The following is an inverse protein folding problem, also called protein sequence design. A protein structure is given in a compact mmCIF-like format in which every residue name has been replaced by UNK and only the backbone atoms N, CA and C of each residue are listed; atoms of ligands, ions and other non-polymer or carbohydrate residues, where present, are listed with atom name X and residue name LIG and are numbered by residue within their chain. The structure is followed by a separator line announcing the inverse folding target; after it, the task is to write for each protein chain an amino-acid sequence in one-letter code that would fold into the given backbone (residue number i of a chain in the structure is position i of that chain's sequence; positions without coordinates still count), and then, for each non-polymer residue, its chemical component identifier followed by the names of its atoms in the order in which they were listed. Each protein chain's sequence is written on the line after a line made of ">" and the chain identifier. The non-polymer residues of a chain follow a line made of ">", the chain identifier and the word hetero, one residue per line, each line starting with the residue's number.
data_IF_948053964929
#
_entry.id   IF_948053964929
#
_cell.length_a   1.000
_cell.length_b   1.000
_cell.length_c   1.000
_cell.angle_alpha   90.00
_cell.angle_beta   90.00
_cell.angle_gamma   90.00
#
_symmetry.space_group_name_H-M   'P 1'
#
loop_
_entity.id
_entity.type
_entity.pdbx_description
1 polymer ?
#
# COMPACT_ATOMS: atom_id res chain seq x y z
N UNK A 1 9.81 36.15 1.49
CA UNK A 1 10.02 35.19 2.05
C UNK A 1 8.88 34.74 2.43
N UNK A 2 8.39 33.43 2.51
CA UNK A 2 6.76 33.33 2.66
C UNK A 2 6.86 31.73 3.36
N UNK A 3 6.17 31.96 4.96
CA UNK A 3 6.20 30.46 5.66
C UNK A 3 4.57 30.24 6.00
N UNK A 4 3.99 28.97 5.70
CA UNK A 4 2.91 28.43 5.76
C UNK A 4 3.22 27.63 6.81
N UNK A 5 2.39 27.30 7.84
CA UNK A 5 2.13 26.60 8.80
C UNK A 5 0.96 25.86 9.21
N UNK A 6 0.71 24.89 9.31
CA UNK A 6 -0.66 24.15 9.64
C UNK A 6 -0.59 23.10 10.90
N UNK A 7 -1.31 23.50 11.93
CA UNK A 7 -1.84 22.29 12.98
C UNK A 7 -2.83 22.02 13.53
N UNK A 8 -3.23 20.97 13.11
CA UNK A 8 -4.42 19.52 13.42
C UNK A 8 -4.20 18.98 14.67
N UNK A 9 -5.12 18.64 15.64
CA UNK A 9 -5.37 18.16 16.47
C UNK A 9 -6.24 17.02 16.05
N UNK A 10 -6.40 15.82 16.20
CA UNK A 10 -7.17 14.65 16.59
C UNK A 10 -7.37 13.99 17.92
N UNK A 11 -8.67 13.63 18.58
CA UNK A 11 -8.50 12.63 19.82
C UNK A 11 -9.47 11.67 19.58
N UNK A 12 -9.17 10.69 20.20
CA UNK A 12 -10.16 9.17 20.22
C UNK A 12 -10.16 8.49 21.43
N UNK A 13 -11.47 8.34 21.83
CA UNK A 13 -11.72 7.36 22.52
C UNK A 13 -12.86 6.28 22.07
N UNK A 14 -12.17 5.26 22.59
CA UNK A 14 -12.75 3.69 22.55
C UNK A 14 -12.41 2.40 23.04
N UNK A 15 -12.87 1.56 23.19
CA UNK A 15 -12.46 0.65 23.72
C UNK A 15 -11.92 -0.58 22.79
N UNK A 16 -10.87 -1.56 23.42
CA UNK A 16 -10.40 -2.50 22.93
C UNK A 16 -11.15 -3.78 23.08
N UNK A 17 -11.34 -5.02 21.80
CA UNK A 17 -11.33 -6.16 21.86
C UNK A 17 -10.08 -6.93 22.00
N UNK A 18 -9.55 -8.14 22.76
CA UNK A 18 -8.80 -9.13 22.66
C UNK A 18 -9.25 -10.36 22.71
N UNK A 19 -8.93 -11.10 21.38
CA UNK A 19 -9.67 -12.16 21.57
C UNK A 19 -8.73 -13.38 22.54
N UNK A 20 -9.17 -13.99 23.30
CA UNK A 20 -9.31 -14.34 24.49
C UNK A 20 -7.23 -15.31 24.75
N UNK A 21 -7.75 -16.27 23.74
CA UNK A 21 -7.09 -17.26 23.83
C UNK A 21 -5.25 -16.98 22.54
N UNK A 22 -5.53 -16.12 22.06
CA UNK A 22 -4.33 -14.95 21.86
C UNK A 22 -3.67 -14.31 22.61
N UNK A 23 -4.43 -13.70 23.52
CA UNK A 23 -4.40 -12.83 24.47
C UNK A 23 -3.42 -13.26 25.39
N UNK A 24 -3.99 -14.65 25.84
CA UNK A 24 -3.13 -15.26 27.30
C UNK A 24 -1.70 -15.81 26.35
N UNK A 25 -1.42 -16.28 25.17
CA UNK A 25 -0.37 -16.66 24.54
C UNK A 25 0.38 -15.65 24.45
N UNK A 26 0.04 -14.40 24.27
CA UNK A 26 0.83 -12.75 23.95
C UNK A 26 1.14 -12.75 25.29
N UNK A 27 0.15 -12.63 26.43
CA UNK A 27 1.04 -12.26 28.07
C UNK A 27 2.21 -13.04 28.34
N UNK A 28 1.82 -15.02 27.97
CA UNK A 28 3.02 -15.69 28.03
C UNK A 28 3.99 -15.49 27.55
N UNK A 29 4.06 -15.21 25.99
CA UNK A 29 5.28 -14.87 25.43
C UNK A 29 6.19 -13.34 25.53
N UNK A 30 5.43 -12.82 26.47
CA UNK A 30 5.79 -11.16 27.00
C UNK A 30 6.48 -11.64 28.59
N UNK A 31 5.98 -12.29 29.61
CA UNK A 31 6.75 -13.22 30.73
C UNK A 31 7.73 -14.03 30.19
N UNK A 32 8.08 -14.67 28.83
CA UNK A 32 9.27 -15.37 28.66
C UNK A 32 9.93 -14.27 28.39
N UNK A 33 9.56 -13.39 27.15
CA UNK A 33 10.97 -12.15 26.90
C UNK A 33 11.58 -11.32 28.30
N UNK A 34 10.95 -11.00 28.82
CA UNK A 34 10.47 -10.14 30.45
C UNK A 34 12.09 -11.35 30.97
N UNK A 35 11.40 -12.46 31.60
CA UNK A 35 12.28 -13.59 31.94
C UNK A 35 13.74 -13.69 31.89
N UNK A 36 13.80 -13.91 30.17
CA UNK A 36 14.64 -13.69 29.76
C UNK A 36 15.82 -12.16 29.67
N UNK A 37 15.32 -11.29 29.66
CA UNK A 37 15.78 -10.21 30.07
C UNK A 37 16.04 -9.16 31.67
N UNK A 38 15.58 -10.93 32.63
CA UNK A 38 16.05 -10.19 34.02
C UNK A 38 15.03 -9.47 34.37
N UNK A 39 14.30 -8.71 34.05
CA UNK A 39 12.98 -7.70 34.37
C UNK A 39 11.50 -8.45 34.95
N UNK A 40 12.37 -9.51 36.02
CA UNK A 40 11.26 -10.27 36.96
C UNK A 40 9.62 -9.70 37.55
N UNK A 41 9.73 -8.13 38.18
CA UNK A 41 9.29 -7.69 38.22
C UNK A 41 8.09 -7.52 37.55
N UNK A 42 8.43 -7.19 36.51
CA UNK A 42 7.28 -6.63 34.89
C UNK A 42 6.71 -8.15 34.85
N UNK A 43 7.59 -8.90 35.08
CA UNK A 43 7.07 -10.68 34.73
C UNK A 43 5.80 -10.87 35.34
N UNK A 44 6.26 -11.03 36.70
CA UNK A 44 5.49 -11.24 37.81
C UNK A 44 4.13 -9.95 37.82
N UNK A 45 4.06 -8.59 37.61
CA UNK A 45 3.03 -8.12 37.17
C UNK A 45 1.71 -8.86 36.13
N UNK A 46 2.61 -9.20 35.04
CA UNK A 46 1.84 -10.08 33.96
C UNK A 46 1.37 -11.35 34.24
N UNK A 47 2.24 -12.22 35.20
CA UNK A 47 1.75 -13.69 35.63
C UNK A 47 0.36 -12.88 36.57
N UNK A 48 0.62 -12.63 37.58
CA UNK A 48 -0.93 -12.29 37.93
C UNK A 48 -1.76 -12.06 37.16
N UNK A 49 -1.35 -11.06 36.65
CA UNK A 49 -2.41 -10.67 35.04
C UNK A 49 -3.76 -11.86 34.54
N UNK A 50 -2.31 -12.71 33.97
CA UNK A 50 -2.92 -14.06 33.70
C UNK A 50 -3.64 -14.91 34.60
N UNK A 51 -3.03 -15.20 35.63
CA UNK A 51 -3.69 -15.94 36.40
C UNK A 51 -5.24 -15.22 36.64
N UNK A 52 -5.39 -13.63 36.78
CA UNK A 52 -6.94 -13.48 36.64
C UNK A 52 -7.58 -13.68 35.58
N UNK A 53 -7.17 -13.49 34.36
CA UNK A 53 -7.81 -13.71 33.01
C UNK A 53 -8.21 -15.23 32.96
N UNK A 54 -7.73 -16.10 33.11
CA UNK A 54 -7.43 -17.41 33.48
C UNK A 54 -9.12 -17.72 34.67
N UNK A 55 -8.87 -17.47 35.94
CA UNK A 55 -10.05 -17.90 36.72
C UNK A 55 -10.90 -17.12 36.27
N UNK A 56 -11.52 -16.22 35.90
CA UNK A 56 -12.13 -15.45 35.01
C UNK A 56 -13.20 -16.13 33.73
N UNK A 57 -12.08 -16.54 32.85
CA UNK A 57 -12.60 -17.20 31.72
C UNK A 57 -12.15 -18.21 31.27
N UNK A 58 -11.42 -19.31 32.23
CA UNK A 58 -11.37 -20.55 31.86
C UNK A 58 -11.52 -21.80 33.26
N UNK A 59 -11.63 -23.21 32.39
CA UNK A 59 -12.68 -23.39 33.05
C UNK A 59 -11.32 -24.84 33.39
N UNK A 60 -11.13 -25.85 34.44
CA UNK A 60 -10.36 -26.69 34.54
C UNK A 60 -11.44 -27.80 34.64
N UNK A 61 -10.79 -28.53 33.93
CA UNK A 61 -11.77 -30.00 33.49
C UNK A 61 -10.99 -31.27 34.01
N UNK A 62 -11.05 -32.03 35.14
CA UNK A 62 -10.22 -33.04 35.81
C UNK A 62 -10.15 -34.26 34.96
N UNK A 63 -8.57 -34.95 34.30
CA UNK A 63 -8.80 -35.92 33.74
C UNK A 63 -10.00 -37.05 34.46
N UNK A 64 -10.84 -38.00 33.73
CA UNK A 64 -12.03 -38.32 34.43
C UNK A 64 -11.16 -40.17 34.89
N UNK A 65 -10.14 -40.33 34.80
CA UNK A 65 -9.23 -41.62 34.66
C UNK A 65 -8.42 -41.14 35.99
N UNK A 66 -8.02 -40.15 36.29
CA UNK A 66 -7.28 -39.06 37.20
C UNK A 66 -7.64 -38.13 37.66
N UNK A 67 -8.60 -37.53 38.71
CA UNK A 67 -9.32 -36.51 38.95
C UNK A 67 -8.04 -35.88 39.93
N UNK A 68 -6.90 -36.50 39.95
CA UNK A 68 -6.23 -36.00 41.20
C UNK A 68 -5.00 -35.35 40.51
N UNK A 69 -5.10 -35.68 39.74
CA UNK A 69 -3.32 -35.24 38.27
C UNK A 69 -4.00 -34.36 38.11
N UNK A 70 -3.14 -32.86 38.50
CA UNK A 70 -3.33 -31.68 38.06
C UNK A 70 -2.83 -30.94 36.85
N UNK A 71 -1.71 -32.35 36.00
CA UNK A 71 -0.73 -32.39 35.17
C UNK A 71 -1.10 -32.77 33.93
N UNK A 72 -2.60 -33.77 34.33
CA UNK A 72 -3.82 -34.58 32.98
C UNK A 72 -5.30 -33.62 32.69
N UNK A 73 -5.46 -32.63 33.88
CA UNK A 73 -6.76 -31.91 33.80
C UNK A 73 -6.63 -31.16 32.40
N UNK A 74 -7.47 -31.00 31.04
CA UNK A 74 -7.65 -30.15 30.27
C UNK A 74 -8.30 -28.66 30.70
N UNK A 75 -7.49 -27.66 30.63
CA UNK A 75 -7.73 -26.48 30.22
C UNK A 75 -8.24 -25.46 29.70
N UNK A 76 -9.88 -25.44 29.53
CA UNK A 76 -10.63 -25.03 28.71
C UNK A 76 -11.33 -23.58 29.07
N UNK A 77 -10.77 -23.18 28.07
CA UNK A 77 -10.82 -21.41 28.06
C UNK A 77 -12.27 -20.91 26.96
N UNK A 78 -13.17 -20.24 27.14
CA UNK A 78 -13.68 -19.14 26.93
C UNK A 78 -13.29 -18.88 25.11
N UNK A 79 -14.16 -19.30 24.13
CA UNK A 79 -14.01 -18.90 22.93
C UNK A 79 -14.38 -17.66 22.57
N UNK A 80 -14.05 -16.65 23.03
CA UNK A 80 -14.40 -15.17 23.13
C UNK A 80 -13.74 -13.78 22.87
N UNK A 81 -14.44 -12.67 22.18
CA UNK A 81 -13.42 -11.30 22.48
C UNK A 81 -14.23 -10.68 23.99
N UNK A 82 -13.00 -10.23 24.68
CA UNK A 82 -13.06 -9.66 25.55
C UNK A 82 -12.41 -8.07 26.04
N UNK A 83 -13.59 -7.68 26.50
CA UNK A 83 -13.29 -5.87 25.92
C UNK A 83 -11.88 -5.57 27.36
N UNK A 84 -11.11 -4.80 26.74
CA UNK A 84 -9.94 -4.09 27.27
C UNK A 84 -9.86 -2.60 27.13
N UNK A 85 -9.58 -2.11 28.61
CA UNK A 85 -9.58 -0.49 27.95
C UNK A 85 -8.32 0.02 26.83
N UNK A 86 -8.56 0.60 26.26
CA UNK A 86 -7.80 1.83 25.36
C UNK A 86 -7.06 1.92 26.42
N UNK A 87 -5.22 1.64 26.76
CA UNK A 87 -4.26 2.15 27.20
C UNK A 87 -3.09 2.85 26.14
N UNK A 88 -3.08 3.78 26.30
CA UNK A 88 -2.21 4.68 25.31
C UNK A 88 -2.77 6.79 25.00
N UNK A 89 -1.73 7.03 24.41
CA UNK A 89 -1.73 8.69 23.85
C UNK A 89 -3.26 8.70 23.24
N UNK A 90 -4.25 8.53 23.44
CA UNK A 90 -5.33 9.31 22.55
C UNK A 90 -5.44 10.58 21.75
N UNK A 91 -4.46 11.42 21.42
CA UNK A 91 -4.30 12.50 20.73
C UNK A 91 -3.14 11.96 19.97
N UNK A 92 -3.54 12.60 18.60
CA UNK A 92 -2.11 12.90 17.32
C UNK A 92 -2.45 14.37 16.91
N UNK A 93 -1.38 14.50 17.13
CA UNK A 93 -0.90 16.09 16.36
C UNK A 93 -0.47 16.28 15.18
N UNK A 94 -0.96 16.19 14.01
CA UNK A 94 -0.51 16.78 12.73
C UNK A 94 -0.04 18.19 12.78
N UNK A 95 0.98 18.17 12.03
CA UNK A 95 1.66 19.55 11.31
C UNK A 95 2.34 19.77 10.23
N UNK A 96 2.33 20.57 9.86
CA UNK A 96 2.94 21.13 8.66
C UNK A 96 4.17 22.53 9.17
N UNK A 97 4.99 22.68 8.18
CA UNK A 97 5.48 23.98 7.78
C UNK A 97 5.99 23.91 6.53
N UNK A 98 5.79 24.90 5.72
CA UNK A 98 6.77 24.98 4.48
C UNK A 98 7.67 26.82 4.48
N UNK A 99 8.98 26.32 4.22
CA UNK A 99 9.49 27.91 3.75
C UNK A 99 9.93 28.29 2.30
N UNK A 100 9.46 28.71 2.02
CA UNK A 100 10.00 29.62 0.49
C UNK A 100 10.40 31.01 0.41
N UNK A 101 11.16 30.86 -0.59
CA UNK A 101 12.16 32.18 -0.91
C UNK A 101 11.66 32.70 -2.26
N UNK A 102 11.35 33.73 -3.05
CA UNK A 102 10.91 33.84 -3.85
C UNK A 102 12.40 35.04 -4.47
N UNK A 103 13.13 34.17 -5.20
CA UNK A 103 14.52 34.57 -5.69
C UNK A 103 14.51 35.03 -7.04
N UNK A 104 14.02 34.71 -8.10
CA UNK A 104 14.16 35.12 -9.28
C UNK A 104 12.99 34.12 -9.76
N UNK A 105 12.35 34.84 -10.84
CA UNK A 105 11.29 34.11 -11.61
C UNK A 105 11.43 32.50 -12.00
N UNK A 106 12.63 31.88 -12.24
CA UNK A 106 13.37 30.46 -12.66
C UNK A 106 13.60 29.68 -11.30
N UNK A 107 13.60 30.39 -10.54
CA UNK A 107 13.96 29.68 -8.86
C UNK A 107 13.28 30.51 -7.58
N UNK A 108 12.10 29.82 -7.47
CA UNK A 108 11.63 29.56 -6.32
C UNK A 108 12.02 28.58 -5.47
N UNK A 109 12.64 28.51 -4.47
CA UNK A 109 13.26 27.44 -3.67
C UNK A 109 12.12 26.97 -2.81
N UNK A 110 11.97 25.75 -1.95
CA UNK A 110 10.87 25.54 -1.11
C UNK A 110 11.90 24.18 -0.31
N UNK A 111 11.61 24.27 1.23
CA UNK A 111 11.58 23.46 1.82
C UNK A 111 10.16 23.03 3.02
N UNK A 112 10.00 21.85 2.84
CA UNK A 112 8.52 21.51 3.72
C UNK A 112 8.72 20.03 4.31
N UNK A 113 8.25 20.82 5.83
CA UNK A 113 7.86 19.65 6.37
C UNK A 113 6.63 19.14 6.82
N UNK A 114 6.23 17.91 7.04
CA UNK A 114 4.90 17.61 7.61
C UNK A 114 5.16 16.14 7.99
N UNK A 115 4.12 16.37 9.53
CA UNK A 115 4.00 15.14 9.76
C UNK A 115 2.49 14.61 10.08
N UNK A 116 1.62 13.50 9.92
CA UNK A 116 0.51 13.04 9.43
C UNK A 116 0.15 11.79 10.12
N UNK A 117 -0.89 11.77 10.12
CA UNK A 117 -1.19 10.24 10.49
C UNK A 117 -2.71 9.80 10.00
N UNK A 118 -2.75 7.85 9.72
CA UNK A 118 -4.05 7.50 9.25
C UNK A 118 -4.57 6.71 10.45
N UNK A 119 -5.54 6.77 11.25
CA UNK A 119 -6.45 5.84 11.83
C UNK A 119 -6.42 4.64 11.34
N UNK A 120 -6.36 3.38 12.06
CA UNK A 120 -7.11 2.33 11.64
C UNK A 120 -8.55 2.23 10.87
N UNK A 121 -8.95 1.58 10.16
CA UNK A 121 -10.15 1.33 9.38
C UNK A 121 -11.13 0.25 9.62
N UNK A 122 -12.09 0.17 9.91
CA UNK A 122 -12.97 -0.63 10.69
C UNK A 122 -12.44 -2.40 9.83
N UNK A 123 -12.10 -1.92 8.32
CA UNK A 123 -11.96 -3.80 8.24
C UNK A 123 -10.76 -4.12 8.54
N UNK A 124 -9.60 -3.12 8.44
CA UNK A 124 -8.35 -3.64 9.35
C UNK A 124 -8.53 -4.02 10.63
N UNK A 125 -9.40 -3.41 11.53
CA UNK A 125 -9.44 -3.94 13.00
C UNK A 125 -10.51 -5.02 13.01
N UNK A 126 -11.71 -5.17 12.24
CA UNK A 126 -12.54 -6.26 12.15
C UNK A 126 -12.29 -7.28 11.48
N UNK A 127 -11.67 -7.23 10.36
CA UNK A 127 -11.72 -8.57 9.21
C UNK A 127 -11.00 -9.60 9.72
N UNK A 128 -11.94 -10.66 9.65
CA UNK A 128 -11.28 -12.16 9.86
C UNK A 128 -11.79 -12.99 8.84
N UNK A 129 -11.25 -13.82 8.42
CA UNK A 129 -11.67 -15.22 7.55
C UNK A 129 -12.54 -16.02 8.32
N UNK A 130 -11.85 -16.70 9.24
CA UNK A 130 -12.35 -17.59 10.40
C UNK A 130 -12.56 -16.61 11.65
N UNK A 131 -14.11 -16.41 12.48
CA UNK A 131 -14.89 -16.45 13.42
C UNK A 131 -14.12 -15.11 13.81
N UNK A 132 -13.62 -14.96 14.93
CA UNK A 132 -13.24 -13.71 16.01
C UNK A 132 -11.44 -13.46 15.75
N UNK A 133 -10.76 -14.70 15.04
CA UNK A 133 -9.40 -14.71 15.67
C UNK A 133 -8.48 -13.82 14.41
N UNK A 134 -8.92 -13.66 13.45
CA UNK A 134 -8.24 -12.07 12.76
C UNK A 134 -8.63 -10.93 13.22
N UNK A 135 -9.68 -10.61 14.15
CA UNK A 135 -9.96 -8.92 14.77
C UNK A 135 -8.93 -8.33 15.90
N UNK A 136 -8.15 -7.61 15.07
CA UNK A 136 -7.19 -7.14 15.84
C UNK A 136 -7.48 -4.92 15.79
N UNK A 137 -8.40 -4.87 17.38
CA UNK A 137 -8.62 -3.66 17.69
C UNK A 137 -6.76 -2.90 18.51
N UNK A 138 -5.92 -3.48 18.63
CA UNK A 138 -4.96 -3.00 19.47
C UNK A 138 -3.77 -2.30 17.91
N UNK A 139 -4.45 -1.90 16.82
CA UNK A 139 -4.15 -1.58 15.71
C UNK A 139 -3.92 0.07 15.86
N UNK A 140 -2.43 0.47 15.86
CA UNK A 140 -1.23 1.59 16.07
C UNK A 140 -1.90 2.61 15.05
N UNK A 141 -2.67 3.94 14.90
CA UNK A 141 -2.56 4.68 13.61
C UNK A 141 -1.18 4.47 12.80
N UNK A 142 -0.86 4.98 11.84
CA UNK A 142 0.05 4.87 11.08
C UNK A 142 0.68 6.24 11.20
N UNK A 143 1.81 6.69 11.57
CA UNK A 143 2.36 8.15 11.33
C UNK A 143 3.48 8.40 10.22
N UNK A 144 2.71 9.43 9.88
CA UNK A 144 4.19 9.76 8.82
C UNK A 144 4.86 10.87 8.68
N UNK A 145 6.23 11.14 8.39
CA UNK A 145 6.69 12.31 8.69
C UNK A 145 7.52 12.57 6.72
N UNK A 146 7.33 13.37 6.78
CA UNK A 146 7.59 14.08 4.97
C UNK A 146 8.63 15.18 4.99
N UNK A 147 9.83 15.13 4.82
CA UNK A 147 10.38 16.18 4.27
C UNK A 147 10.57 16.15 2.90
N UNK A 148 10.05 17.93 1.90
CA UNK A 148 10.68 17.86 0.45
C UNK A 148 11.55 19.23 0.55
N UNK A 149 12.20 19.30 -0.32
CA UNK A 149 12.86 19.86 -1.16
C UNK A 149 13.15 19.80 -2.38
N UNK A 150 12.66 21.42 -2.67
CA UNK A 150 12.65 21.76 -4.18
C UNK A 150 12.75 23.03 -4.49
N UNK A 151 12.57 23.17 -5.96
CA UNK A 151 12.08 25.20 -6.36
C UNK A 151 10.97 25.17 -7.61
N UNK A 152 10.55 25.99 -7.75
CA UNK A 152 9.32 26.21 -8.67
C UNK A 152 10.10 27.03 -9.62
N UNK A 153 10.02 27.24 -11.03
CA UNK A 153 10.06 28.28 -12.07
C UNK A 153 8.82 28.42 -12.73
N UNK A 154 8.78 29.96 -12.95
CA UNK A 154 7.58 30.45 -13.76
C UNK A 154 8.01 31.61 -14.29
N UNK A 155 7.98 32.03 -15.50
CA UNK A 155 8.59 32.92 -16.51
C UNK A 155 7.67 32.97 -17.59
N UNK A 156 6.79 34.26 -18.10
CA UNK A 156 6.72 34.54 -19.36
C UNK A 156 7.92 35.43 -20.08
N UNK A 157 7.40 35.18 -21.55
CA UNK A 157 9.03 36.05 -22.12
C UNK A 157 10.36 35.40 -22.19
N UNK A 158 10.70 34.25 -22.08
CA UNK A 158 11.53 33.53 -22.06
C UNK A 158 12.39 33.45 -22.85
N UNK A 159 12.17 33.07 -24.21
CA UNK A 159 12.44 32.84 -25.64
C UNK A 159 12.12 33.76 -26.73
N UNK A 160 10.59 34.14 -26.40
CA UNK A 160 9.56 34.87 -27.45
C UNK A 160 8.87 35.98 -26.57
N UNK A 161 8.15 36.98 -27.21
CA UNK A 161 6.89 37.89 -26.38
C UNK A 161 5.85 37.63 -26.21
N UNK A 162 5.68 35.70 -26.65
CA UNK A 162 4.31 35.42 -25.97
C UNK A 162 4.67 34.21 -25.18
N UNK A 163 5.95 33.54 -25.16
CA UNK A 163 6.19 31.84 -24.41
C UNK A 163 5.74 32.17 -22.46
N UNK A 164 5.69 30.81 -22.27
CA UNK A 164 5.55 30.65 -21.11
C UNK A 164 6.22 29.44 -20.53
N UNK A 165 6.73 29.33 -19.56
CA UNK A 165 7.95 28.58 -19.22
C UNK A 165 7.21 28.44 -17.46
N UNK A 166 6.52 27.25 -17.37
CA UNK A 166 6.89 27.10 -16.00
C UNK A 166 7.30 25.72 -15.77
N UNK A 167 8.18 24.98 -14.50
CA UNK A 167 8.42 24.13 -13.96
C UNK A 167 8.94 23.63 -12.40
N UNK A 168 8.49 22.54 -12.21
CA UNK A 168 8.64 22.25 -10.70
C UNK A 168 9.79 20.96 -10.30
N UNK A 169 10.88 20.82 -9.33
CA UNK A 169 11.37 19.93 -9.37
C UNK A 169 11.52 19.96 -7.89
N UNK A 170 11.38 18.27 -7.20
CA UNK A 170 11.59 17.78 -5.77
C UNK A 170 12.22 16.98 -5.69
N UNK A 171 12.82 16.72 -4.76
CA UNK A 171 13.44 15.70 -3.59
C UNK A 171 12.64 15.40 -2.48
N UNK A 172 12.06 14.07 -2.08
CA UNK A 172 11.14 14.08 -1.03
C UNK A 172 11.60 12.65 -0.10
N UNK A 173 11.13 12.70 1.31
CA UNK A 173 11.60 11.50 1.73
C UNK A 173 10.31 11.18 3.10
N UNK A 174 10.00 10.50 2.82
CA UNK A 174 8.72 10.03 3.51
C UNK A 174 9.42 8.67 4.48
N UNK A 175 8.46 8.67 5.79
CA UNK A 175 8.90 7.57 6.74
C UNK A 175 7.50 7.39 6.97
N UNK A 176 6.74 5.92 7.37
CA UNK A 176 5.92 6.17 7.82
C UNK A 176 6.29 5.14 9.14
N UNK A 177 6.03 5.11 9.70
CA UNK A 177 5.81 4.42 11.41
C UNK A 177 4.24 3.51 11.78
N UNK A 178 4.45 2.25 12.17
CA UNK A 178 3.67 1.54 12.44
C UNK A 178 2.51 1.53 11.30
N UNK A 179 3.26 1.20 9.93
CA UNK A 179 2.33 0.74 9.05
C UNK A 179 1.50 -0.54 9.07
N UNK A 180 0.14 -0.67 8.37
CA UNK A 180 -0.69 -1.47 8.45
C UNK A 180 -0.94 -2.32 7.45
N UNK A 181 -0.37 -3.67 7.74
CA UNK A 181 -0.66 -4.27 6.59
C UNK A 181 -1.23 -5.67 6.83
N UNK A 182 -1.25 -6.73 6.29
CA UNK A 182 -1.90 -7.75 6.70
C UNK A 182 -0.98 -9.43 6.52
N UNK A 183 -1.07 -9.95 7.23
CA UNK A 183 -0.63 -11.45 6.85
C UNK A 183 -1.73 -12.29 7.61
N UNK A 184 -1.29 -14.00 7.02
CA UNK A 184 -2.23 -15.10 6.94
C UNK A 184 -1.48 -15.70 8.32
N UNK A 185 -2.09 -15.65 9.59
CA UNK A 185 -1.83 -15.68 10.89
C UNK A 185 -2.46 -17.32 10.84
N UNK A 186 -1.80 -18.42 11.66
CA UNK A 186 -2.51 -19.92 12.41
C UNK A 186 -3.18 -19.68 13.47
N UNK A 187 -4.17 -19.87 13.25
CA UNK A 187 -5.36 -19.83 14.61
C UNK A 187 -4.84 -20.98 15.69
N UNK A 188 -5.34 -20.47 16.41
CA UNK A 188 -5.24 -21.32 18.11
C UNK A 188 -4.87 -22.96 17.62
N UNK A 189 -3.82 -23.34 18.28
CA UNK A 189 -3.56 -24.93 18.23
C UNK A 189 -4.46 -25.72 17.91
N UNK A 190 -5.97 -25.61 18.71
CA UNK A 190 -6.85 -26.41 18.47
C UNK A 190 -7.62 -26.38 17.95
N UNK A 191 -7.82 -25.10 16.86
CA UNK A 191 -8.39 -24.85 15.71
C UNK A 191 -7.52 -25.04 14.22
N UNK A 192 -8.01 -25.72 13.38
CA UNK A 192 -7.49 -25.77 12.21
C UNK A 192 -7.77 -24.93 11.15
N UNK A 193 -7.23 -24.43 10.96
CA UNK A 193 -7.22 -23.33 9.64
C UNK A 193 -6.43 -22.07 10.23
N UNK A 194 -6.71 -21.04 8.96
CA UNK A 194 -5.39 -19.35 9.42
C UNK A 194 -6.55 -18.49 9.09
N UNK A 195 -5.96 -17.27 9.54
CA UNK A 195 -6.66 -16.17 9.39
C UNK A 195 -6.15 -14.83 9.10
N UNK A 196 -6.57 -13.97 8.28
CA UNK A 196 -6.04 -12.60 7.75
C UNK A 196 -6.22 -12.24 8.91
N UNK A 197 -5.06 -11.91 9.34
CA UNK A 197 -4.76 -10.72 10.77
C UNK A 197 -4.15 -9.48 10.15
N UNK A 198 -4.36 -8.57 10.59
CA UNK A 198 -4.07 -7.12 10.35
C UNK A 198 -2.81 -6.81 11.30
N UNK A 199 -2.07 -6.30 11.21
CA UNK A 199 -0.98 -5.69 12.07
C UNK A 199 0.27 -4.64 11.55
N UNK A 200 0.71 -3.57 12.58
CA UNK A 200 1.42 -3.17 12.36
C UNK A 200 2.74 -3.39 12.01
N UNK A 201 3.58 -2.85 10.96
CA UNK A 201 4.75 -3.00 10.62
C UNK A 201 5.95 -3.05 11.70
N UNK A 202 6.85 -3.77 11.49
CA UNK A 202 7.85 -3.56 12.98
C UNK A 202 8.90 -2.23 12.82
N UNK A 203 9.40 -2.24 11.19
CA UNK A 203 10.08 -1.42 10.70
C UNK A 203 9.23 -0.30 10.03
N UNK A 204 10.18 0.73 10.11
CA UNK A 204 9.59 2.03 9.36
C UNK A 204 9.65 1.86 7.42
N UNK A 205 8.34 2.36 7.00
CA UNK A 205 8.65 2.05 5.50
C UNK A 205 8.94 3.54 5.12
N UNK A 206 9.90 3.28 4.16
CA UNK A 206 10.41 4.54 3.31
C UNK A 206 10.33 4.58 2.29
N UNK A 207 9.77 6.03 1.90
CA UNK A 207 9.26 6.00 0.83
C UNK A 207 10.29 7.33 0.45
N UNK A 208 10.91 7.36 -0.74
CA UNK A 208 12.19 8.77 -0.98
C UNK A 208 11.73 8.83 -2.93
N UNK A 209 11.94 9.57 -3.09
CA UNK A 209 12.08 10.01 -4.93
C UNK A 209 12.76 11.24 -5.02
N UNK A 210 12.19 11.67 -6.89
CA UNK A 210 13.11 12.62 -7.68
C UNK A 210 11.34 13.05 -8.15
N UNK A 211 11.01 14.08 -8.24
CA UNK A 211 9.89 14.29 -9.23
C UNK A 211 10.20 16.04 -9.88
N UNK A 212 9.67 16.04 -11.33
CA UNK A 212 10.04 17.00 -12.10
C UNK A 212 8.93 16.67 -13.09
N UNK A 213 8.15 18.41 -13.24
CA UNK A 213 7.42 18.69 -13.96
C UNK A 213 7.72 19.88 -14.85
N UNK A 214 7.28 19.95 -15.98
CA UNK A 214 8.18 21.26 -17.24
C UNK A 214 6.77 21.57 -18.04
N UNK A 215 6.45 22.40 -17.87
CA UNK A 215 5.16 22.98 -18.96
C UNK A 215 6.15 24.32 -19.73
N UNK A 216 5.84 24.15 -20.71
CA UNK A 216 6.29 25.08 -21.60
C UNK A 216 5.59 25.46 -23.40
N UNK A 217 4.91 26.57 -23.24
CA UNK A 217 3.76 27.12 -24.55
C UNK A 217 4.20 28.16 -24.95
N UNK A 218 4.27 28.26 -26.33
CA UNK A 218 4.47 29.35 -26.86
C UNK A 218 2.99 29.97 -28.14
N UNK A 219 2.46 29.59 -27.89
CA UNK A 219 1.30 29.74 -28.31
C UNK A 219 0.65 28.26 -29.53
N UNK A 220 1.89 28.85 -30.70
CA UNK A 220 1.93 27.83 -32.08
C UNK A 220 2.44 25.87 -31.67
N UNK A 221 2.71 26.17 -30.27
CA UNK A 221 3.33 24.67 -29.95
C UNK A 221 3.43 24.90 -28.37
N UNK A 222 3.16 23.72 -28.10
CA UNK A 222 3.47 23.29 -26.72
C UNK A 222 4.28 21.99 -26.35
N UNK A 223 5.15 22.19 -24.70
CA UNK A 223 5.30 20.53 -24.60
C UNK A 223 5.55 20.82 -22.77
N UNK A 224 4.73 19.50 -22.77
CA UNK A 224 4.39 19.09 -21.20
C UNK A 224 5.44 17.50 -20.70
N UNK A 225 6.50 17.95 -19.72
CA UNK A 225 7.04 17.14 -19.49
C UNK A 225 6.81 16.38 -17.98
N UNK A 226 6.21 15.26 -17.24
CA UNK A 226 6.61 14.67 -16.06
C UNK A 226 7.16 13.71 -15.71
N UNK A 227 8.13 13.59 -15.14
CA UNK A 227 9.28 12.40 -14.49
C UNK A 227 8.93 12.32 -12.95
N UNK A 228 8.78 10.89 -12.51
CA UNK A 228 8.78 10.72 -11.22
C UNK A 228 9.91 9.55 -11.28
N UNK A 229 10.92 9.40 -9.91
CA UNK A 229 11.59 8.12 -9.85
C UNK A 229 11.62 8.29 -8.58
N UNK A 230 11.18 6.74 -8.00
CA UNK A 230 10.85 6.61 -6.56
C UNK A 230 10.82 4.98 -6.21
N UNK A 231 11.62 4.86 -4.89
CA UNK A 231 11.79 3.82 -3.95
C UNK A 231 10.85 3.70 -3.01
N UNK A 232 10.57 2.25 -2.79
CA UNK A 232 9.40 1.99 -1.63
C UNK A 232 9.86 0.63 -0.93
N UNK A 233 9.97 0.99 0.16
CA UNK A 233 10.55 -0.29 1.48
C UNK A 233 9.27 -0.57 2.01
N UNK A 234 7.94 -0.93 1.47
CA UNK A 234 6.73 -0.97 1.98
C UNK A 234 6.19 -2.76 2.14
N UNK A 235 5.98 -3.47 3.10
CA UNK A 235 5.57 -5.16 3.37
C UNK A 235 4.53 -5.11 2.04
N UNK A 236 4.78 -6.03 1.64
CA UNK A 236 3.18 -6.86 0.84
C UNK A 236 2.43 -7.52 1.66
N UNK A 237 1.45 -7.29 1.66
CA UNK A 237 0.32 -7.59 2.03
C UNK A 237 0.23 -9.33 2.07
N UNK A 238 -0.92 -10.12 2.91
CA UNK A 238 -0.54 -11.27 2.30
C UNK A 238 -1.67 -11.72 1.65
N UNK A 239 -2.65 -10.90 1.26
CA UNK A 239 -3.94 -10.65 0.48
C UNK A 239 -3.75 -10.01 -0.60
N UNK A 240 -2.43 -9.45 -1.03
CA UNK A 240 -2.59 -8.35 -2.17
C UNK A 240 -2.20 -9.21 -3.45
N UNK A 241 -2.03 -10.79 -3.71
CA UNK A 241 -2.00 -11.47 -4.78
C UNK A 241 -3.02 -13.00 -3.30
N UNK A 242 -3.51 -13.69 -4.40
CA UNK A 242 -4.04 -14.97 -4.44
C UNK A 242 -3.80 -16.16 -5.21
N UNK A 243 -3.44 -17.13 -4.42
CA UNK A 243 -3.42 -18.71 -5.47
C UNK A 243 -4.59 -18.68 -6.61
N UNK A 244 -5.12 -19.43 -6.69
CA UNK A 244 -6.20 -20.16 -8.13
C UNK A 244 -6.54 -20.81 -7.09
N UNK A 245 -8.17 -21.11 -7.44
CA UNK A 245 -9.05 -21.53 -6.46
C UNK A 245 -8.95 -23.23 -7.27
N UNK A 246 -9.20 -22.87 -8.38
CA UNK A 246 -8.48 -24.86 -8.70
C UNK A 246 -7.63 -25.55 -8.38
N UNK A 247 -6.61 -25.08 -7.42
CA UNK A 247 -5.69 -25.64 -6.92
C UNK A 247 -6.61 -27.26 -6.24
N UNK A 248 -6.43 -27.70 -6.48
CA UNK A 248 -6.38 -29.34 -6.56
C UNK A 248 -6.05 -29.70 -5.28
N UNK A 249 -5.12 -28.63 -3.93
CA UNK A 249 -4.48 -29.05 -2.72
C UNK A 249 -5.63 -28.58 -1.56
N UNK A 250 -6.01 -29.39 -0.48
CA UNK A 250 -5.99 -28.09 0.53
C UNK A 250 -5.45 -27.45 1.04
N UNK A 251 -4.32 -27.35 0.95
CA UNK A 251 -2.65 -25.86 1.16
C UNK A 251 -3.04 -24.89 0.07
N UNK A 252 -4.11 -24.69 -0.95
CA UNK A 252 -4.20 -23.71 -1.74
C UNK A 252 -5.49 -22.71 -1.20
N UNK A 253 -6.05 -23.52 -1.00
CA UNK A 253 -6.97 -22.86 0.07
C UNK A 253 -6.59 -21.75 1.32
N UNK A 254 -5.43 -21.96 1.93
CA UNK A 254 -4.78 -21.78 2.45
C UNK A 254 -4.35 -20.30 2.17
N UNK A 255 -4.23 -20.58 1.36
CA UNK A 255 -3.08 -19.44 0.14
C UNK A 255 -4.32 -18.77 -0.31
N UNK A 256 -5.00 -18.54 -0.13
CA UNK A 256 -6.49 -17.54 -0.40
C UNK A 256 -6.22 -16.05 0.29
N UNK A 257 -5.61 -14.49 -0.88
CA UNK A 257 -6.11 -13.89 -0.15
C UNK A 257 -7.25 -12.76 -0.69
N UNK A 258 -8.11 -13.92 -1.01
CA UNK A 258 -9.72 -13.30 -1.97
C UNK A 258 -9.71 -11.88 -2.10
N UNK A 259 -8.15 -11.26 -3.20
CA UNK A 259 -8.30 -10.05 -3.68
C UNK A 259 -8.74 -8.63 -2.54
N UNK A 260 -8.26 -9.20 -1.43
CA UNK A 260 -8.28 -8.11 0.18
C UNK A 260 -7.86 -7.15 -0.27
N UNK A 261 -6.71 -6.98 -0.46
CA UNK A 261 -5.18 -5.44 -0.98
C UNK A 261 -5.13 -5.82 -2.43
N UNK A 262 -4.35 -5.16 -2.51
CA UNK A 262 -4.02 -4.72 -3.68
C UNK A 262 -2.62 -4.16 -3.64
N UNK A 263 -0.95 -4.24 -4.47
CA UNK A 263 -0.04 -3.54 -4.54
C UNK A 263 -0.53 -2.11 -5.12
N UNK A 264 0.32 -1.55 -4.15
CA UNK A 264 -0.08 0.18 -4.62
C UNK A 264 1.26 1.08 -5.06
N UNK A 265 2.17 0.20 -5.34
CA UNK A 265 3.47 0.30 -5.56
C UNK A 265 3.63 1.02 -7.32
N UNK A 266 3.75 2.62 -7.07
CA UNK A 266 4.47 2.86 -8.64
C UNK A 266 5.55 1.98 -9.12
N UNK A 267 5.35 2.01 -10.75
CA UNK A 267 6.91 2.02 -11.28
C UNK A 267 8.14 2.70 -10.66
N UNK A 268 9.52 2.62 -10.56
CA UNK A 268 10.74 2.94 -9.98
C UNK A 268 10.66 4.20 -10.77
N UNK A 269 10.62 4.62 -11.90
CA UNK A 269 10.70 5.25 -12.93
C UNK A 269 9.07 5.14 -14.02
N UNK A 270 8.67 6.40 -14.33
CA UNK A 270 7.52 6.92 -14.63
C UNK A 270 7.59 8.20 -15.39
N UNK A 271 7.39 8.06 -16.77
CA UNK A 271 7.36 9.36 -17.49
C UNK A 271 6.71 9.78 -17.76
N UNK A 272 5.88 11.04 -18.59
CA UNK A 272 5.07 11.35 -19.77
C UNK A 272 5.39 12.83 -20.40
N UNK A 273 5.75 12.51 -21.84
CA UNK A 273 6.30 13.88 -22.56
C UNK A 273 5.38 14.26 -23.60
N UNK A 274 4.40 15.13 -23.53
CA UNK A 274 3.73 15.39 -24.77
C UNK A 274 4.29 16.64 -25.46
N UNK A 275 3.64 16.38 -27.00
CA UNK A 275 4.31 17.67 -27.84
C UNK A 275 3.52 17.93 -28.11
N UNK A 276 3.07 19.22 -28.90
CA UNK A 276 1.90 19.03 -29.75
C UNK A 276 1.95 20.85 -30.57
N UNK A 277 1.11 20.99 -31.61
CA UNK A 277 0.99 22.40 -32.13
C UNK A 277 -0.25 22.61 -31.81
N UNK A 278 -0.69 24.31 -32.27
CA UNK A 278 -1.85 24.67 -32.78
C UNK A 278 -2.09 25.81 -33.85
N UNK A 279 -2.54 25.56 -34.66
CA UNK A 279 -2.87 26.44 -35.49
C UNK A 279 -4.33 26.77 -35.95
N UNK A 280 -4.61 28.11 -37.13
CA UNK A 280 -5.60 28.52 -37.39
C UNK A 280 -6.43 29.33 -35.80
N UNK A 281 -5.53 29.86 -35.43
CA UNK A 281 -6.34 30.67 -34.10
C UNK A 281 -6.24 29.78 -32.83
N UNK A 282 -5.13 28.35 -33.01
CA UNK A 282 -6.02 27.19 -32.35
C UNK A 282 -7.15 26.78 -32.26
N UNK A 283 -7.31 26.50 -33.46
CA UNK A 283 -8.62 25.74 -33.80
C UNK A 283 -8.64 24.41 -34.19
N UNK A 284 -7.05 24.28 -34.59
CA UNK A 284 -6.68 22.96 -34.99
C UNK A 284 -5.48 22.86 -34.02
N UNK A 285 -5.49 21.36 -33.22
CA UNK A 285 -4.69 20.95 -32.58
C UNK A 285 -3.84 19.54 -32.74
N UNK A 286 -2.76 19.65 -32.81
CA UNK A 286 -2.31 18.14 -33.15
C UNK A 286 -1.22 17.80 -32.42
N UNK A 287 -0.85 16.85 -31.51
CA UNK A 287 -0.53 16.15 -30.26
C UNK A 287 0.11 14.47 -30.36
N UNK A 288 1.14 14.72 -29.34
CA UNK A 288 1.44 12.89 -29.03
C UNK A 288 1.68 12.96 -27.90
N UNK A 289 1.79 11.84 -27.17
CA UNK A 289 1.66 11.60 -26.07
C UNK A 289 2.53 10.43 -25.53
N UNK A 290 4.33 10.80 -25.27
CA UNK A 290 4.82 9.19 -25.21
C UNK A 290 4.60 9.13 -23.82
N UNK A 291 4.60 8.14 -22.91
CA UNK A 291 4.44 7.28 -21.81
C UNK A 291 5.49 6.64 -21.64
N UNK A 292 6.81 6.10 -20.28
CA UNK A 292 7.11 5.48 -20.16
C UNK A 292 7.24 4.79 -18.77
N UNK A 293 7.12 3.19 -18.90
CA UNK A 293 6.91 3.02 -17.73
C UNK A 293 8.54 1.62 -17.63
N UNK A 294 9.11 2.59 -15.93
CA UNK A 294 10.20 1.51 -15.43
C UNK A 294 10.05 0.43 -14.73
N UNK A 295 10.98 -0.28 -14.60
CA UNK A 295 10.43 -1.83 -13.27
C UNK A 295 9.55 -1.25 -12.57
N UNK A 296 8.41 -2.25 -13.00
CA UNK A 296 7.31 -2.08 -11.69
C UNK A 296 7.32 -3.39 -10.89
N UNK A 297 6.99 -3.39 -9.46
CA UNK A 297 6.83 -4.57 -8.57
C UNK A 297 5.20 -5.21 -8.71
N UNK A 298 5.03 -6.20 -8.21
CA UNK A 298 3.62 -6.42 -8.37
C UNK A 298 4.17 -8.41 -7.10
N UNK A 299 2.97 -8.20 -6.59
CA UNK A 299 2.57 -9.23 -5.39
C UNK A 299 2.83 -10.43 -6.10
N UNK A 300 3.74 -11.40 -5.92
CA UNK A 300 4.31 -12.72 -6.54
C UNK A 300 3.60 -13.48 -5.87
N UNK A 301 2.98 -15.24 -6.22
CA UNK A 301 2.58 -16.23 -5.45
C UNK A 301 3.22 -16.99 -4.62
N UNK A 302 4.56 -16.47 -4.55
CA UNK A 302 5.41 -16.84 -3.54
C UNK A 302 5.15 -16.60 -1.64
N UNK A 303 5.60 -17.19 -0.80
CA UNK A 303 5.48 -16.78 0.39
C UNK A 303 6.55 -16.60 1.17
N UNK A 304 6.75 -16.17 2.19
CA UNK A 304 8.14 -16.16 3.58
C UNK A 304 6.72 -16.49 4.81
N UNK A 305 7.78 -18.11 5.28
CA UNK A 305 6.81 -17.93 6.39
C UNK A 305 7.57 -17.75 7.73
N UNK A 306 6.94 -16.71 9.13
CA UNK A 306 7.62 -16.40 9.82
C UNK A 306 7.65 -17.81 11.05
N UNK A 307 8.21 -18.15 11.40
CA UNK A 307 7.96 -19.61 12.66
C UNK A 307 7.58 -19.16 13.65
N UNK A 308 7.33 -20.06 14.90
CA UNK A 308 7.55 -19.37 15.98
C UNK A 308 8.54 -19.74 16.77
N UNK A 309 9.22 -18.73 17.94
CA UNK A 309 10.51 -19.45 18.25
C UNK A 309 10.96 -20.74 18.25
N UNK A 310 12.14 -21.36 18.13
CA UNK A 310 12.38 -22.73 18.57
C UNK A 310 11.47 -23.81 18.15
N UNK A 311 10.74 -23.58 16.93
CA UNK A 311 9.66 -23.98 16.23
C UNK A 311 9.59 -24.34 14.78
N UNK A 312 9.31 -25.25 14.40
CA UNK A 312 9.23 -25.75 13.04
C UNK A 312 7.49 -25.27 12.59
N UNK A 313 6.69 -24.67 13.69
CA UNK A 313 5.38 -24.33 13.41
C UNK A 313 5.02 -23.13 13.13
N UNK A 314 4.47 -22.96 11.67
CA UNK A 314 4.29 -21.43 11.05
C UNK A 314 3.43 -20.44 12.21
N UNK A 315 3.90 -19.01 12.28
CA UNK A 315 3.45 -18.57 13.46
C UNK A 315 2.06 -17.43 11.93
N UNK A 316 2.92 -16.86 11.10
CA UNK A 316 2.77 -16.12 10.66
C UNK A 316 3.28 -16.41 8.68
N UNK A 317 2.35 -16.01 7.30
CA UNK A 317 3.02 -16.22 6.43
C UNK A 317 2.46 -14.91 5.60
N UNK A 318 3.86 -14.15 4.60
CA UNK A 318 3.69 -12.94 4.31
C UNK A 318 3.66 -13.50 2.76
N UNK A 319 3.12 -12.69 1.77
CA UNK A 319 3.30 -12.81 0.33
C UNK A 319 4.79 -12.43 -0.13
N UNK A 320 5.52 -12.49 -0.91
CA UNK A 320 6.81 -12.03 -1.71
C UNK A 320 6.22 -11.31 -2.52
N UNK A 321 7.21 -9.92 -3.21
CA UNK A 321 6.74 -9.30 -4.34
C UNK A 321 7.85 -9.95 -5.51
N UNK A 322 7.81 -9.46 -6.65
CA UNK A 322 8.47 -10.04 -7.73
C UNK A 322 8.50 -8.33 -8.65
N UNK A 323 9.42 -8.22 -9.58
CA UNK A 323 10.08 -7.22 -10.42
C UNK A 323 9.44 -7.69 -12.28
N UNK A 324 8.53 -6.50 -12.26
CA UNK A 324 8.22 -6.50 -13.39
C UNK A 324 9.23 -5.93 -14.47
N UNK A 325 9.98 -6.68 -15.68
CA UNK A 325 11.11 -5.85 -16.11
C UNK A 325 10.45 -4.21 -17.07
N UNK A 326 10.76 -3.59 -17.50
CA UNK A 326 10.83 -2.16 -17.66
C UNK A 326 9.35 -2.73 -19.40
N UNK A 327 8.68 -1.68 -19.49
CA UNK A 327 7.76 -1.90 -20.52
C UNK A 327 8.22 -1.39 -21.65
N UNK A 328 7.45 -1.59 -22.89
CA UNK A 328 7.86 -0.73 -23.85
C UNK A 328 7.34 1.03 -23.55
N UNK A 329 7.81 1.76 -24.55
CA UNK A 329 7.09 2.93 -24.45
C UNK A 329 6.22 2.75 -25.50
N UNK A 330 5.10 3.80 -24.74
CA UNK A 330 3.43 3.80 -25.51
C UNK A 330 3.31 5.22 -26.19
N UNK A 331 2.97 5.15 -27.36
CA UNK A 331 2.76 6.28 -28.11
C UNK A 331 1.54 6.84 -28.33
N UNK A 332 1.02 7.83 -28.12
CA UNK A 332 -0.43 8.43 -28.42
C UNK A 332 -0.57 9.54 -28.91
N UNK A 333 -1.38 8.95 -30.40
CA UNK A 333 -1.42 11.11 -31.11
C UNK A 333 -2.91 11.33 -30.93
N UNK A 334 -3.35 12.42 -31.20
CA UNK A 334 -4.42 13.31 -31.35
C UNK A 334 -4.45 14.43 -32.46
N UNK A 335 -5.57 14.16 -32.59
CA UNK A 335 -6.18 15.92 -33.63
C UNK A 335 -7.30 16.16 -33.25
N UNK A 336 -7.05 17.68 -32.54
CA UNK A 336 -8.34 18.52 -32.08
C UNK A 336 -9.00 19.47 -33.07
N UNK A 337 -10.35 19.53 -33.75
CA UNK A 337 -10.50 20.65 -34.44
C UNK A 337 -11.46 21.09 -33.60
N UNK A 338 -11.90 22.89 -34.24
CA UNK A 338 -13.12 23.37 -33.48
C UNK A 338 -13.51 24.04 -34.90
N UNK A 339 -14.27 22.88 -35.86
CA UNK A 339 -15.24 23.78 -36.96
C UNK A 339 -15.83 24.54 -37.06
N UNK A 340 -16.77 24.62 -36.55
CA UNK A 340 -17.79 26.08 -35.91
C UNK A 340 -17.09 26.20 -34.14
N UNK A 341 -17.63 27.15 -34.04
CA UNK A 341 -18.04 27.65 -32.36
C UNK A 341 -18.17 27.01 -31.67
N UNK A 342 -17.65 26.46 -30.36
CA UNK A 342 -17.88 25.67 -29.29
C UNK A 342 -17.86 24.46 -29.51
N UNK A 343 -17.53 24.00 -30.54
CA UNK A 343 -17.72 22.50 -31.35
C UNK A 343 -16.71 22.04 -31.73
N UNK A 344 -16.34 20.99 -30.68
CA UNK A 344 -14.67 20.31 -30.59
C UNK A 344 -15.15 18.91 -31.20
N UNK A 345 -14.16 18.48 -32.57
CA UNK A 345 -14.21 17.08 -32.41
C UNK A 345 -12.93 16.96 -32.09
N UNK A 346 -12.43 15.66 -31.14
CA UNK A 346 -11.04 15.30 -31.58
C UNK A 346 -11.22 13.69 -31.49
N UNK A 347 -10.29 13.45 -32.57
CA UNK A 347 -9.99 12.02 -32.79
C UNK A 347 -8.49 11.73 -32.34
N UNK A 348 -8.45 10.18 -31.64
CA UNK A 348 -7.14 10.10 -30.57
C UNK A 348 -6.63 8.43 -31.61
N UNK A 349 -6.00 8.04 -31.88
CA UNK A 349 -5.37 7.21 -31.80
C UNK A 349 -4.15 6.48 -30.77
N UNK A 350 -4.70 5.84 -29.75
CA UNK A 350 -3.93 5.55 -28.62
C UNK A 350 -3.40 4.13 -28.83
N UNK A 351 -2.25 3.86 -28.20
CA UNK A 351 -0.87 2.68 -28.46
C UNK A 351 -0.49 2.44 -30.09
N UNK A 352 -0.19 4.02 -30.97
CA UNK A 352 -0.22 4.03 -32.15
C UNK A 352 0.84 2.83 -33.04
N UNK A 353 1.67 2.24 -31.90
CA UNK A 353 2.63 1.00 -32.41
C UNK A 353 2.37 -0.44 -31.99
N UNK A 354 1.24 -0.47 -31.49
CA UNK A 354 0.32 -1.45 -31.34
C UNK A 354 1.66 -2.57 -29.99
N UNK A 355 2.05 -1.39 -29.22
CA UNK A 355 2.78 -2.18 -28.50
C UNK A 355 2.50 -3.46 -26.98
N UNK A 356 2.96 -4.18 -26.67
CA UNK A 356 1.85 -5.42 -25.59
C UNK A 356 2.83 -4.80 -23.94
N UNK A 357 1.79 -3.93 -23.07
CA UNK A 357 2.10 -3.34 -22.01
C UNK A 357 1.36 -3.71 -20.98
N UNK A 358 1.79 -3.81 -19.59
CA UNK A 358 0.73 -3.93 -18.86
C UNK A 358 0.73 -2.77 -18.43
N UNK A 359 -0.97 -1.76 -17.89
CA UNK A 359 -0.95 -0.79 -17.13
C UNK A 359 -0.30 -1.04 -15.72
N UNK A 360 0.79 0.10 -15.08
CA UNK A 360 1.22 0.28 -13.94
C UNK A 360 0.10 0.38 -12.63
N UNK A 361 -0.23 -0.23 -11.57
CA UNK A 361 -1.33 -0.41 -10.83
C UNK A 361 -2.63 -1.10 -11.87
N UNK A 362 -2.56 -1.51 -12.80
CA UNK A 362 -3.65 -2.41 -12.74
C UNK A 362 -4.21 -3.26 -12.14
N UNK A 363 -4.98 -3.36 -11.13
CA UNK A 363 -5.53 -4.71 -10.22
C UNK A 363 -5.44 -5.95 -10.61
N UNK A 364 -5.35 -5.76 -11.76
CA UNK A 364 -5.38 -7.59 -12.36
C UNK A 364 -3.83 -8.03 -12.19
N UNK A 365 -2.91 -7.13 -12.66
CA UNK A 365 -1.60 -7.54 -12.41
C UNK A 365 -1.45 -8.84 -11.35
N UNK A 366 -1.69 -8.29 -10.32
CA UNK A 366 -1.57 -9.02 -8.84
C UNK A 366 -2.81 -9.90 -8.56
N UNK A 367 -3.62 -10.68 -9.93
CA UNK A 367 -4.62 -11.05 -9.98
C UNK A 367 -4.62 -12.69 -9.84
N UNK A 368 -5.48 -13.32 -8.91
CA UNK A 368 -4.94 -15.01 -9.39
C UNK A 368 -5.04 -15.44 -10.82
N UNK A 369 -5.69 -15.01 -11.41
CA UNK A 369 -6.17 -15.13 -12.87
C UNK A 369 -4.33 -14.86 -14.18
N UNK A 370 -2.96 -14.60 -13.21
CA UNK A 370 -2.19 -13.94 -13.64
C UNK A 370 -1.32 -15.12 -13.32
N UNK A 371 -1.37 -16.02 -12.60
CA UNK A 371 -0.51 -17.53 -12.80
C UNK A 371 -1.14 -18.75 -13.03
N UNK A 372 -0.62 -19.29 -13.72
CA UNK A 372 -1.27 -20.87 -14.37
C UNK A 372 -0.12 -21.60 -13.75
N UNK A 373 -0.79 -23.03 -13.00
CA UNK A 373 -0.26 -24.18 -13.26
C UNK A 373 0.50 -25.33 -14.27
N UNK A 374 1.51 -25.12 -14.82
CA UNK A 374 1.91 -25.47 -16.10
C UNK A 374 2.27 -26.87 -15.16
N UNK A 375 1.67 -27.98 -15.67
CA UNK A 375 2.33 -29.66 -15.73
C UNK A 375 3.79 -30.03 -17.10
N UNK A 376 3.47 -29.29 -18.15
CA UNK A 376 4.57 -29.17 -18.66
C UNK A 376 6.39 -29.13 -18.70
N UNK A 377 6.13 -27.89 -18.00
CA UNK A 377 7.32 -27.48 -17.87
C UNK A 377 8.22 -27.84 -16.56
N UNK A 378 7.58 -28.73 -15.64
CA UNK A 378 7.86 -29.07 -14.18
C UNK A 378 7.14 -28.56 -13.04
N UNK A 379 6.56 -29.19 -12.72
CA UNK A 379 5.38 -28.73 -11.27
C UNK A 379 5.49 -27.31 -10.53
N UNK A 380 5.56 -26.50 -11.60
CA UNK A 380 5.70 -25.11 -11.45
C UNK A 380 4.34 -23.52 -12.05
N UNK A 381 4.46 -22.89 -11.12
CA UNK A 381 3.64 -21.62 -11.37
C UNK A 381 4.02 -21.24 -12.65
N UNK A 382 3.59 -20.71 -13.76
CA UNK A 382 4.14 -19.87 -14.82
C UNK A 382 3.25 -18.50 -14.32
N UNK A 383 3.48 -17.18 -15.09
CA UNK A 383 2.67 -16.41 -15.01
C UNK A 383 2.28 -15.62 -16.21
N UNK A 384 1.15 -15.38 -16.70
CA UNK A 384 0.61 -15.46 -18.02
C UNK A 384 0.62 -14.03 -18.58
N UNK A 385 0.57 -13.12 -18.05
CA UNK A 385 0.26 -11.71 -18.16
C UNK A 385 -0.86 -11.33 -18.84
N UNK A 386 -2.00 -11.70 -18.71
CA UNK A 386 -2.81 -12.27 -19.64
C UNK A 386 -3.66 -10.69 -19.54
N UNK A 387 -3.30 -9.77 -18.69
CA UNK A 387 -4.22 -8.69 -18.80
C UNK A 387 -3.77 -7.23 -19.21
N UNK A 388 -3.02 -7.47 -20.59
CA UNK A 388 -2.13 -6.72 -21.22
C UNK A 388 -3.67 -5.43 -21.59
N UNK A 389 -2.99 -3.86 -21.36
CA UNK A 389 -3.61 -2.89 -21.70
C UNK A 389 -4.14 -3.35 -23.33
N UNK A 390 -4.89 -2.38 -23.64
CA UNK A 390 -5.49 -2.12 -24.91
C UNK A 390 -4.56 -1.59 -26.40
N UNK A 391 -4.73 -2.73 -27.25
CA UNK A 391 -3.36 -2.46 -28.51
C UNK A 391 -3.72 -0.77 -29.24
N UNK A 392 -3.59 -0.83 -30.38
CA UNK A 392 -4.12 0.22 -31.26
C UNK A 392 -5.75 0.36 -31.14
N UNK A 393 -5.92 1.44 -30.86
CA UNK A 393 -7.03 2.19 -30.16
C UNK A 393 -7.76 3.33 -30.98
N UNK A 394 -8.29 3.56 -31.93
CA UNK A 394 -8.58 5.02 -32.48
C UNK A 394 -10.69 5.14 -31.62
N UNK A 395 -10.22 6.47 -31.07
CA UNK A 395 -11.69 6.99 -30.76
C UNK A 395 -11.56 8.66 -31.05
N UNK A 396 -13.18 8.63 -31.47
CA UNK A 396 -13.56 9.81 -32.06
C UNK A 396 -14.37 10.62 -31.01
N UNK A 397 -14.55 11.09 -30.82
CA UNK A 397 -15.09 11.90 -29.68
C UNK A 397 -15.99 13.56 -29.98
N UNK A 398 -17.09 14.01 -29.99
CA UNK A 398 -17.12 15.27 -30.18
C UNK A 398 -17.90 16.44 -28.98
N UNK A 399 -17.59 17.51 -28.52
CA UNK A 399 -18.13 17.86 -27.24
C UNK A 399 -18.99 19.30 -28.01
N UNK A 400 -19.79 20.23 -27.47
CA UNK A 400 -20.57 20.70 -28.25
C UNK A 400 -21.11 21.67 -26.62
N UNK A 401 -20.41 22.98 -26.70
CA UNK A 401 -20.96 23.49 -25.52
C UNK A 401 -22.04 24.61 -26.15
N UNK A 402 -23.03 24.55 -25.62
CA UNK A 402 -24.26 25.79 -25.89
C UNK A 402 -24.48 26.69 -24.74
#
# INVERSE_FOLDING_TARGET
>A
MDINANINLSRYKGTRFKYLPFYRQEIEEQIYQLNRQHAYNEANVLQEQLEKLEAQYCRYIPDPDDPEDEDLAEFECADKNISTESKGKHRLVNYSATLSAYIHDLFTPFVSYSKTHRVPNVKEMFFSTLGDYGVNTDLKPEQAKTVQIGFNGFKENIFTDNDKLGFKALIYRTRVKDHIFNVSRAAPAYVRGRTIYHKNYDEKVKMNGFELELNYDMGSFYANLAYAHQNNTQPISFTDASARVDTVSNSGFNEQGFGASKISILPRDYASLELGTRWFEEKLQIGGVMKYYGKSRRASTKFTNILYPNSTIEKETLRRDETIPKQPMIFDFYVSYEPIKDLIIKLELQNAFDKKYADPLDANNDSASQTIFNLDFGDKDISVFNNYARGRTAVLSATYKF
#
